data_IF_191077101975
#
_entry.id   IF_191077101975
#
_cell.length_a   1.000
_cell.length_b   1.000
_cell.length_c   1.000
_cell.angle_alpha   90.00
_cell.angle_beta   90.00
_cell.angle_gamma   90.00
#
_symmetry.space_group_name_H-M   'P 1'
#
loop_
_entity.id
_entity.type
_entity.pdbx_description
1 polymer ?
#
# COMPACT_ATOMS: atom_id res chain seq x y z
N UNK A 1 29.72 -0.53 9.47
CA UNK A 1 30.84 -0.08 9.72
C UNK A 1 31.52 -0.36 10.12
N UNK A 2 33.28 0.38 9.31
CA UNK A 2 34.18 0.18 9.67
C UNK A 2 34.69 1.03 11.27
N UNK A 3 35.93 0.24 12.07
CA UNK A 3 36.17 1.11 13.10
C UNK A 3 36.61 2.42 12.94
N UNK A 4 37.77 2.08 11.96
CA UNK A 4 37.69 3.84 11.73
C UNK A 4 36.95 5.02 11.17
N UNK A 5 35.71 4.53 10.71
CA UNK A 5 34.99 4.90 10.64
C UNK A 5 33.63 5.36 11.38
N UNK A 6 34.03 4.24 12.65
CA UNK A 6 33.43 4.83 14.08
C UNK A 6 34.26 5.74 14.72
N UNK A 7 35.35 6.01 15.04
CA UNK A 7 36.32 6.91 15.33
C UNK A 7 36.37 7.89 14.80
N UNK A 8 36.25 8.41 13.53
CA UNK A 8 35.81 9.47 12.61
C UNK A 8 34.85 10.02 13.00
N UNK A 9 33.83 9.55 13.38
CA UNK A 9 32.39 9.98 13.52
C UNK A 9 31.56 10.80 14.66
N UNK A 10 32.86 10.20 15.90
CA UNK A 10 32.28 11.33 17.47
C UNK A 10 30.80 10.63 17.68
N UNK A 11 30.30 9.69 17.18
CA UNK A 11 29.16 9.04 17.64
C UNK A 11 29.08 9.23 18.85
N UNK A 12 27.29 9.36 19.58
CA UNK A 12 26.88 9.29 20.85
C UNK A 12 26.08 8.33 21.16
N UNK A 13 25.39 8.03 22.18
CA UNK A 13 24.04 7.48 22.24
C UNK A 13 23.06 8.27 22.80
N UNK A 14 23.05 9.10 21.90
CA UNK A 14 21.60 10.38 21.44
C UNK A 14 21.43 9.85 19.72
N UNK A 15 20.54 10.45 19.62
CA UNK A 15 19.83 10.84 18.28
C UNK A 15 19.12 12.25 18.24
N UNK A 16 19.47 13.20 17.17
CA UNK A 16 18.84 14.36 16.33
C UNK A 16 17.34 13.88 16.16
N UNK A 17 15.89 14.16 16.42
CA UNK A 17 14.97 14.01 16.19
C UNK A 17 14.24 15.68 15.82
N UNK A 18 14.60 15.86 14.45
CA UNK A 18 14.60 16.76 13.88
C UNK A 18 15.49 17.91 14.66
N UNK A 19 15.83 18.92 13.65
CA UNK A 19 17.32 19.58 14.31
C UNK A 19 17.19 20.57 15.31
N UNK A 20 16.28 20.26 15.99
CA UNK A 20 16.35 20.98 17.29
C UNK A 20 16.06 20.19 18.87
N UNK A 21 16.00 18.88 18.41
CA UNK A 21 15.82 17.85 19.82
C UNK A 21 16.91 16.85 19.14
N UNK A 22 17.45 16.48 20.59
CA UNK A 22 18.65 15.78 20.61
C UNK A 22 17.99 14.56 22.16
N UNK A 23 17.70 13.97 21.42
CA UNK A 23 16.87 12.31 22.31
C UNK A 23 18.22 11.66 22.38
N UNK A 24 18.29 11.43 24.31
CA UNK A 24 19.03 10.33 24.55
C UNK A 24 19.01 8.80 24.44
N UNK A 25 19.69 8.07 23.92
CA UNK A 25 19.22 6.48 23.43
C UNK A 25 19.55 5.63 25.01
N UNK A 26 20.22 6.07 25.65
CA UNK A 26 20.87 5.51 27.53
C UNK A 26 20.83 7.16 28.16
N UNK A 27 20.76 6.71 29.56
CA UNK A 27 21.10 7.92 30.49
C UNK A 27 22.12 8.61 30.02
N UNK A 28 22.61 9.93 30.27
CA UNK A 28 23.16 10.66 29.74
C UNK A 28 23.86 10.27 28.28
N UNK A 29 23.07 9.83 27.31
CA UNK A 29 23.94 9.18 26.35
C UNK A 29 24.18 10.38 25.36
N UNK A 30 24.22 11.55 25.26
CA UNK A 30 25.17 12.30 24.78
C UNK A 30 26.17 12.43 25.36
N UNK A 31 26.51 12.24 26.47
CA UNK A 31 27.99 12.18 26.42
C UNK A 31 28.68 10.80 26.65
N UNK A 32 28.13 10.04 26.48
CA UNK A 32 28.52 8.09 26.26
C UNK A 32 28.86 8.21 24.81
N UNK A 33 30.33 8.32 24.27
CA UNK A 33 31.17 7.63 23.15
C UNK A 33 30.42 5.96 22.77
N UNK A 34 29.75 6.13 21.38
CA UNK A 34 29.57 5.00 20.50
C UNK A 34 31.46 4.22 20.56
N UNK A 35 31.24 3.25 20.90
CA UNK A 35 32.63 2.28 21.08
C UNK A 35 32.36 1.64 19.60
N UNK A 36 33.62 0.80 18.83
CA UNK A 36 33.52 -0.45 18.05
C UNK A 36 32.87 -1.70 18.51
N UNK A 37 32.63 -1.92 20.00
CA UNK A 37 32.14 -2.63 20.77
C UNK A 37 30.74 -2.67 20.81
N UNK A 38 30.36 -1.29 20.80
CA UNK A 38 28.98 -1.21 21.40
C UNK A 38 28.17 -0.94 20.59
N UNK A 39 28.86 -0.78 19.21
CA UNK A 39 28.39 -0.38 17.89
C UNK A 39 26.44 -1.00 17.87
N UNK A 40 26.78 -2.59 17.87
CA UNK A 40 25.43 -3.03 17.24
C UNK A 40 24.30 -2.76 18.36
N UNK A 41 24.52 -2.64 19.96
CA UNK A 41 23.84 -1.73 20.87
C UNK A 41 23.15 -0.61 20.34
N UNK A 42 24.00 -0.07 19.75
CA UNK A 42 23.87 1.99 19.24
C UNK A 42 22.85 1.53 18.28
N UNK A 43 23.38 0.52 17.21
CA UNK A 43 22.47 0.20 16.08
C UNK A 43 20.83 -0.11 16.54
N UNK A 44 20.59 -0.58 17.16
CA UNK A 44 19.25 -1.57 17.87
C UNK A 44 18.38 -0.54 18.60
N UNK A 45 19.20 0.19 19.46
CA UNK A 45 18.30 1.43 19.93
C UNK A 45 18.41 2.20 19.44
N UNK A 46 18.76 2.97 18.02
CA UNK A 46 18.54 3.70 17.17
C UNK A 46 17.01 3.20 16.46
N UNK A 47 17.05 2.28 15.97
CA UNK A 47 16.24 1.02 15.03
C UNK A 47 15.04 1.47 16.03
N UNK A 48 14.90 1.08 17.44
CA UNK A 48 13.95 0.55 18.26
C UNK A 48 13.01 2.37 19.09
N UNK A 49 14.19 3.63 18.69
CA UNK A 49 13.67 4.73 19.10
C UNK A 49 13.14 5.36 18.10
N UNK A 50 13.66 5.18 16.89
CA UNK A 50 13.17 5.27 15.21
C UNK A 50 11.93 4.73 15.13
N UNK A 51 12.15 3.20 14.98
CA UNK A 51 10.43 2.78 14.36
C UNK A 51 9.79 2.28 15.57
N UNK A 52 10.02 2.32 16.66
CA UNK A 52 8.71 1.82 17.87
C UNK A 52 8.62 2.99 18.94
N UNK A 53 9.52 3.52 19.23
CA UNK A 53 9.08 4.84 20.47
C UNK A 53 8.92 6.28 19.68
N UNK A 54 9.33 6.73 18.75
CA UNK A 54 8.76 7.76 18.51
C UNK A 54 7.45 8.47 17.93
N UNK A 55 6.95 6.58 17.34
CA UNK A 55 5.61 6.53 16.59
C UNK A 55 4.45 5.84 17.56
N UNK A 56 5.07 5.60 18.86
CA UNK A 56 4.40 4.86 19.82
C UNK A 56 2.86 4.97 19.87
N UNK A 57 2.78 6.41 20.49
CA UNK A 57 1.22 7.13 20.48
C UNK A 57 0.61 6.73 19.52
N UNK A 58 1.14 7.17 18.08
CA UNK A 58 0.25 7.77 17.17
C UNK A 58 0.15 6.11 16.42
N UNK A 59 0.68 5.07 16.89
CA UNK A 59 0.40 3.91 16.62
C UNK A 59 -0.68 2.90 17.19
N UNK A 60 -0.76 3.46 18.93
CA UNK A 60 -1.81 2.64 19.75
C UNK A 60 -2.69 3.52 19.41
N UNK A 61 -2.99 4.52 18.75
CA UNK A 61 -4.59 5.53 18.46
C UNK A 61 -4.61 4.88 17.61
N UNK A 62 -4.10 4.63 16.24
CA UNK A 62 -4.37 4.03 14.82
C UNK A 62 -4.98 2.53 15.06
N UNK A 63 -4.24 1.81 16.29
CA UNK A 63 -4.33 0.31 16.69
C UNK A 63 -6.07 0.77 17.02
N UNK A 64 -6.32 1.54 18.31
CA UNK A 64 -7.66 1.46 18.99
C UNK A 64 -8.90 1.86 17.60
N UNK A 65 -8.25 2.85 16.80
CA UNK A 65 -9.58 3.21 15.40
C UNK A 65 -9.61 1.87 14.80
N UNK A 66 -8.67 0.65 14.65
CA UNK A 66 -8.64 -0.35 14.11
C UNK A 66 -9.49 -1.36 14.76
N UNK A 67 -9.75 -1.69 16.13
CA UNK A 67 -10.17 -2.26 17.02
C UNK A 67 -11.50 -1.45 17.08
N UNK A 68 -12.10 -0.34 16.99
CA UNK A 68 -13.32 0.04 17.04
C UNK A 68 -14.12 -0.20 15.41
N UNK A 69 -13.15 -0.45 14.59
CA UNK A 69 -14.13 -0.80 13.27
C UNK A 69 -14.52 -2.58 13.29
N UNK A 70 -13.90 -3.29 14.22
CA UNK A 70 -14.12 -4.75 13.68
C UNK A 70 -14.69 -4.85 14.71
N UNK A 71 -15.68 -6.39 14.82
CA UNK A 71 -16.47 -6.67 16.16
C UNK A 71 -15.95 -8.30 16.43
N UNK A 72 -15.26 -8.51 17.35
CA UNK A 72 -14.64 -9.38 18.20
C UNK A 72 -13.29 -9.22 18.92
N UNK A 73 -12.70 -10.69 19.55
CA UNK A 73 -11.53 -10.39 20.15
C UNK A 73 -10.49 -10.23 19.60
N UNK A 74 -9.66 -8.96 18.93
CA UNK A 74 -8.94 -8.27 17.88
C UNK A 74 -7.22 -9.10 18.35
N UNK A 75 -6.88 -9.78 19.48
CA UNK A 75 -5.96 -9.92 19.37
C UNK A 75 -5.45 -11.07 18.75
N UNK A 76 -6.87 -12.15 18.86
CA UNK A 76 -7.00 -13.40 18.22
C UNK A 76 -6.27 -12.82 16.70
N UNK A 77 -7.19 -12.06 15.95
CA UNK A 77 -7.19 -11.75 14.37
C UNK A 77 -5.46 -11.50 14.45
N UNK A 78 -4.89 -10.35 14.51
CA UNK A 78 -3.51 -9.70 14.77
C UNK A 78 -2.80 -10.68 14.65
N UNK A 79 -2.76 -12.13 15.93
CA UNK A 79 -1.66 -12.68 16.07
C UNK A 79 -2.16 -13.98 15.10
N UNK A 80 -3.05 -13.99 14.31
CA UNK A 80 -3.10 -15.12 12.86
C UNK A 80 -2.84 -14.30 11.53
N UNK A 81 -2.36 -12.86 11.63
CA UNK A 81 -1.91 -11.85 10.54
C UNK A 81 -0.47 -12.35 10.45
N UNK A 82 0.02 -12.69 9.17
CA UNK A 82 0.91 -12.54 9.08
C UNK A 82 1.77 -10.91 8.68
N UNK A 83 2.65 -10.26 8.19
CA UNK A 83 3.00 -8.87 7.87
C UNK A 83 2.22 -8.87 5.97
N UNK A 84 2.82 -10.46 5.58
CA UNK A 84 2.47 -10.62 4.22
C UNK A 84 0.75 -10.73 3.80
N UNK A 85 -0.21 -11.01 4.82
CA UNK A 85 -0.94 -10.94 4.81
C UNK A 85 -1.75 -9.56 5.17
N UNK A 86 -1.17 -8.79 5.49
CA UNK A 86 -1.62 -7.19 6.50
C UNK A 86 -1.01 -6.21 4.97
N UNK A 87 0.24 -6.90 3.92
CA UNK A 87 0.70 -6.01 3.10
C UNK A 87 -0.62 -5.85 1.65
N UNK A 88 -0.93 -7.63 1.78
CA UNK A 88 -1.97 -8.41 0.65
C UNK A 88 -3.48 -7.34 1.01
N UNK A 89 -4.12 -7.17 2.26
CA UNK A 89 -4.84 -6.65 2.84
C UNK A 89 -5.17 -5.18 2.34
N UNK A 90 -4.15 -4.74 2.63
CA UNK A 90 -4.01 -2.86 2.48
C UNK A 90 -3.78 -2.66 1.05
N UNK A 91 -2.94 -3.44 0.51
CA UNK A 91 -2.46 -2.86 -0.96
C UNK A 91 -3.43 -3.83 -1.90
N UNK A 92 -4.26 -5.27 -1.55
CA UNK A 92 -4.25 -6.14 -3.02
C UNK A 92 -3.19 -7.33 -3.71
N UNK A 93 -3.49 -8.06 -3.96
CA UNK A 93 -2.83 -9.21 -4.58
C UNK A 93 -1.72 -8.47 -5.44
N UNK A 94 -0.37 -7.59 -5.37
CA UNK A 94 0.77 -7.13 -6.59
C UNK A 94 1.32 -7.98 -7.29
N UNK A 95 1.18 -10.07 -6.52
CA UNK A 95 1.67 -10.50 -7.41
C UNK A 95 1.29 -11.15 -8.83
N UNK A 96 -0.12 -11.14 -8.75
CA UNK A 96 -1.04 -11.52 -9.77
C UNK A 96 -0.98 -10.17 -11.40
N UNK A 97 -0.89 -11.32 -12.28
CA UNK A 97 -1.34 -10.52 -13.47
C UNK A 97 -3.02 -10.56 -13.64
N UNK A 98 -2.88 -9.40 -14.35
CA UNK A 98 -4.60 -8.78 -14.21
C UNK A 98 -5.29 -10.04 -15.66
N UNK A 99 -5.75 -10.74 -15.40
CA UNK A 99 -6.30 -11.48 -16.16
C UNK A 99 -7.59 -11.15 -17.24
N UNK A 100 -7.79 -11.26 -18.09
CA UNK A 100 -8.88 -10.65 -19.44
C UNK A 100 -9.99 -10.88 -19.17
N UNK A 101 -9.62 -12.43 -19.14
CA UNK A 101 -11.26 -13.29 -19.48
C UNK A 101 -11.96 -13.15 -17.88
N UNK A 102 -11.08 -12.95 -17.04
CA UNK A 102 -11.89 -12.53 -15.42
C UNK A 102 -12.47 -11.03 -15.57
N UNK A 103 -11.72 -10.05 -15.99
CA UNK A 103 -12.10 -9.15 -15.88
C UNK A 103 -13.39 -9.05 -17.12
N UNK A 104 -13.43 -9.83 -17.88
CA UNK A 104 -14.68 -9.84 -19.33
C UNK A 104 -15.98 -10.27 -18.50
N UNK A 105 -15.65 -11.43 -17.45
CA UNK A 105 -16.55 -11.84 -16.78
C UNK A 105 -17.97 -10.93 -16.08
N UNK A 106 -17.13 -10.17 -15.28
CA UNK A 106 -17.25 -9.54 -14.42
C UNK A 106 -17.67 -8.01 -15.13
N UNK A 107 -18.02 -8.02 -16.99
CA UNK A 107 -17.79 -6.54 -17.09
C UNK A 107 -19.47 -6.38 -17.71
N UNK A 108 -20.19 -5.60 -17.51
CA UNK A 108 -21.57 -5.49 -18.04
C UNK A 108 -21.49 -3.96 -19.17
N UNK A 109 -22.44 -4.71 -20.20
CA UNK A 109 -22.83 -4.31 -21.75
C UNK A 109 -23.69 -3.01 -21.23
N UNK A 110 -24.19 -1.85 -21.64
CA UNK A 110 -25.14 -1.71 -21.36
C UNK A 110 -25.36 -0.40 -23.04
N UNK A 111 -26.54 -1.35 -23.51
CA UNK A 111 -26.69 -0.70 -25.09
C UNK A 111 -25.65 -1.31 -26.00
N UNK A 112 -25.30 -2.27 -25.26
CA UNK A 112 -24.28 -3.01 -26.85
C UNK A 112 -24.26 -4.49 -26.36
N UNK A 113 -24.23 -5.39 -27.29
CA UNK A 113 -24.04 -7.33 -27.23
C UNK A 113 -22.77 -7.47 -26.80
N UNK A 114 -21.61 -7.89 -26.13
CA UNK A 114 -20.35 -8.56 -26.10
C UNK A 114 -19.88 -8.96 -27.42
N UNK A 115 -20.26 -9.48 -28.44
CA UNK A 115 -19.90 -9.83 -29.84
C UNK A 115 -20.02 -8.08 -30.37
N UNK A 116 -20.90 -7.14 -30.24
CA UNK A 116 -20.61 -5.72 -30.98
C UNK A 116 -18.87 -5.41 -31.16
N UNK A 117 -18.41 -5.17 -32.54
CA UNK A 117 -17.28 -4.94 -32.69
C UNK A 117 -16.65 -3.47 -32.17
N UNK A 118 -17.31 -3.09 -31.57
CA UNK A 118 -16.85 -1.77 -30.50
C UNK A 118 -16.37 -2.52 -29.37
N UNK A 119 -17.03 -3.28 -28.68
CA UNK A 119 -17.07 -4.73 -27.50
C UNK A 119 -15.10 -5.32 -27.68
N UNK A 120 -15.58 -5.46 -28.94
CA UNK A 120 -15.00 -6.85 -29.32
C UNK A 120 -13.17 -5.76 -29.32
N UNK A 121 -12.83 -4.48 -30.14
CA UNK A 121 -12.24 -3.79 -30.44
C UNK A 121 -11.54 -3.13 -28.81
N UNK A 122 -12.40 -2.94 -27.79
CA UNK A 122 -12.13 -2.27 -26.87
C UNK A 122 -11.08 -3.49 -25.77
N UNK A 123 -11.71 -4.84 -25.95
CA UNK A 123 -11.07 -5.90 -25.16
C UNK A 123 -9.34 -6.59 -26.04
N UNK A 124 -9.80 -6.02 -27.27
CA UNK A 124 -8.25 -6.09 -27.96
C UNK A 124 -7.51 -5.04 -27.87
N UNK A 125 -7.82 -3.85 -27.30
CA UNK A 125 -6.83 -2.75 -27.03
C UNK A 125 -6.43 -3.58 -25.47
N UNK A 126 -7.65 -3.83 -24.54
CA UNK A 126 -6.85 -4.06 -23.11
C UNK A 126 -5.86 -5.11 -23.11
N UNK A 127 -6.34 -5.95 -24.31
CA UNK A 127 -5.42 -7.66 -24.43
C UNK A 127 -3.79 -6.88 -24.90
N UNK A 128 -3.81 -5.83 -25.92
CA UNK A 128 -2.46 -5.27 -26.18
C UNK A 128 -2.11 -4.55 -25.15
N UNK A 129 -2.27 -4.15 -23.69
CA UNK A 129 -1.62 -3.42 -22.66
C UNK A 129 -0.67 -4.57 -22.00
N UNK A 130 0.31 -4.60 -21.83
CA UNK A 130 0.82 -4.49 -20.83
C UNK A 130 0.43 -4.50 -19.18
N UNK A 131 1.32 -5.08 -18.39
CA UNK A 131 0.50 -5.66 -16.86
C UNK A 131 0.30 -3.89 -16.14
N UNK A 132 1.73 -3.11 -16.11
CA UNK A 132 1.63 -1.86 -15.64
C UNK A 132 0.62 -0.79 -16.03
N UNK A 133 -0.04 -1.12 -17.58
CA UNK A 133 -0.86 -0.16 -18.40
C UNK A 133 -2.27 -0.84 -17.73
N UNK A 134 -2.36 -1.86 -17.95
CA UNK A 134 -4.18 -2.80 -17.11
C UNK A 134 -4.00 -2.22 -15.65
N UNK A 135 -2.70 -2.12 -14.85
CA UNK A 135 -3.14 -1.15 -13.90
C UNK A 135 -3.29 -0.52 -13.61
N UNK A 136 -3.12 0.56 -14.04
CA UNK A 136 -3.35 2.03 -14.95
C UNK A 136 -4.85 2.16 -14.85
N UNK A 137 -5.23 1.14 -15.72
CA UNK A 137 -6.96 1.07 -16.39
C UNK A 137 -7.83 0.84 -15.05
N UNK A 138 -7.48 -0.63 -14.39
CA UNK A 138 -7.57 -0.54 -13.23
C UNK A 138 -8.14 0.22 -11.96
N UNK A 139 -7.04 1.11 -11.65
CA UNK A 139 -7.17 2.05 -10.82
C UNK A 139 -7.67 3.48 -11.59
N UNK A 140 -7.82 3.78 -13.07
CA UNK A 140 -8.87 4.53 -13.64
C UNK A 140 -10.34 4.08 -12.97
N UNK A 141 -10.88 3.20 -12.81
CA UNK A 141 -12.28 2.64 -12.88
C UNK A 141 -12.42 2.26 -11.73
N UNK A 142 -11.56 2.07 -11.15
CA UNK A 142 -11.86 1.88 -9.48
C UNK A 142 -11.26 1.51 -8.20
N UNK A 143 -10.27 3.32 -8.49
CA UNK A 143 -9.32 3.60 -7.60
C UNK A 143 -8.44 2.57 -7.14
N UNK A 144 -8.01 1.67 -7.15
CA UNK A 144 -7.38 0.96 -6.67
C UNK A 144 -6.02 0.03 -7.71
N UNK A 145 -5.34 -0.01 -7.29
CA UNK A 145 -4.26 -0.93 -8.06
C UNK A 145 -3.51 -2.10 -8.36
N UNK A 146 -4.42 -3.03 -7.34
CA UNK A 146 -3.70 -4.20 -7.37
C UNK A 146 -5.68 -4.58 -6.75
N UNK A 147 -5.92 -6.24 -7.59
CA UNK A 147 -6.75 -6.86 -7.47
C UNK A 147 -6.97 -6.82 -6.02
N UNK A 148 -8.33 -7.08 -5.47
CA UNK A 148 -8.29 -7.60 -4.35
C UNK A 148 -8.44 -9.76 -3.71
N UNK A 149 -8.59 -9.77 -2.87
CA UNK A 149 -8.22 -11.52 -2.95
C UNK A 149 -8.87 -11.88 -3.59
N UNK A 150 -10.44 -11.57 -3.68
CA UNK A 150 -11.49 -12.42 -4.86
C UNK A 150 -10.98 -11.91 -5.68
N UNK A 151 -10.63 -11.26 -6.29
CA UNK A 151 -10.01 -10.39 -7.61
C UNK A 151 -11.16 -9.64 -8.32
N UNK A 152 -11.85 -9.91 -9.16
CA UNK A 152 -13.32 -8.81 -9.81
C UNK A 152 -14.26 -9.01 -9.00
N UNK A 153 -14.39 -10.01 -7.97
CA UNK A 153 -15.91 -10.19 -7.46
C UNK A 153 -16.07 -9.25 -6.47
N UNK A 154 -14.95 -9.07 -5.66
CA UNK A 154 -14.73 -7.64 -4.71
C UNK A 154 -15.13 -6.21 -5.36
N UNK A 155 -14.97 -6.05 -6.75
CA UNK A 155 -14.84 -5.00 -7.14
C UNK A 155 -15.93 -4.23 -7.78
N UNK A 156 -16.03 -2.94 -7.81
CA UNK A 156 -17.13 -2.87 -8.67
C UNK A 156 -17.36 -3.02 -9.81
N UNK A 157 -18.69 -3.39 -10.25
CA UNK A 157 -18.84 -3.84 -11.70
C UNK A 157 -18.33 -2.58 -12.49
N UNK A 158 -17.71 -3.05 -13.92
CA UNK A 158 -17.38 -2.66 -14.94
C UNK A 158 -18.64 -2.16 -16.13
N UNK A 159 -19.29 -1.01 -16.04
CA UNK A 159 -20.24 -1.06 -17.02
C UNK A 159 -19.80 -0.31 -18.75
N UNK A 160 -20.02 -1.03 -19.75
CA UNK A 160 -19.41 0.15 -20.34
C UNK A 160 -21.22 0.35 -21.46
N UNK A 161 -21.51 1.76 -21.25
CA UNK A 161 -22.72 2.40 -21.51
C UNK A 161 -22.35 2.67 -23.19
N UNK A 162 -23.54 2.04 -23.92
CA UNK A 162 -23.58 3.18 -25.20
C UNK A 162 -24.26 4.36 -25.01
N UNK A 163 -23.39 5.47 -25.03
CA UNK A 163 -23.78 6.77 -24.74
C UNK A 163 -24.67 7.24 -26.20
N UNK A 164 -26.07 7.83 -25.52
CA UNK A 164 -26.83 8.41 -26.98
C UNK A 164 -25.89 10.21 -27.27
N UNK A 165 -25.50 9.97 -27.98
CA UNK A 165 -25.58 11.29 -29.16
C UNK A 165 -26.77 11.11 -29.44
N UNK A 166 -27.65 12.54 -28.05
CA UNK A 166 -28.86 12.88 -28.49
C UNK A 166 -28.58 13.20 -30.25
N UNK A 167 -29.62 12.75 -31.48
CA UNK A 167 -30.00 13.30 -32.16
C UNK A 167 -30.14 15.16 -31.95
N UNK A 168 -28.94 15.98 -32.69
CA UNK A 168 -29.10 17.05 -32.81
C UNK A 168 -30.77 17.64 -33.61
N UNK A 169 -31.89 17.84 -32.86
CA UNK A 169 -33.08 18.26 -33.46
C UNK A 169 -32.72 18.92 -34.48
N UNK A 170 -33.12 18.42 -36.13
CA UNK A 170 -32.94 19.22 -37.01
C UNK A 170 -34.61 19.48 -37.23
N UNK A 171 -34.95 20.54 -36.43
CA UNK A 171 -36.41 21.50 -36.41
C UNK A 171 -36.39 22.60 -35.75
N UNK A 172 -35.81 23.49 -36.66
CA UNK A 172 -36.03 24.48 -35.76
C UNK A 172 -35.12 26.02 -36.71
#
# INVERSE_FOLDING_TARGET
MSKEMLEVSALTFSIDVDKRLEIPLVPNGQDVLVTFEDKERYIELRIQMKYVTLVEKQVLHFAQGFEDLLDGPYSAFFNTLSLEDLDCLLRGIDQEDISIQEWKLHTEYQGFEEKDDVIGWFWEIIKGMDQTRRRRFLYFWTAVRFLPMNGFEDLPTLTIIRGFLGERDKDG
#
